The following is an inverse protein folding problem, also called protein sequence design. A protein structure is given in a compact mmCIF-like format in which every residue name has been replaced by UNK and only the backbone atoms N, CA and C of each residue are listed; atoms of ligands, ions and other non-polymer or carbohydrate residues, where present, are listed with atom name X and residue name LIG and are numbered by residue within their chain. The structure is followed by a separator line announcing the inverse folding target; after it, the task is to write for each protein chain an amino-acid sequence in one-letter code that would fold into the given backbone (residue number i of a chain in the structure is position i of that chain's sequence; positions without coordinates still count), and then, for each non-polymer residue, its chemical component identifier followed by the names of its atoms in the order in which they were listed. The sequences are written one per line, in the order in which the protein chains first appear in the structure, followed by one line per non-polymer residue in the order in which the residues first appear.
data_IF_531045438467
#
_entry.id   IF_531045438467
#
_cell.length_a   1.000
_cell.length_b   1.000
_cell.length_c   1.000
_cell.angle_alpha   90.00
_cell.angle_beta   90.00
_cell.angle_gamma   90.00
#
_symmetry.space_group_name_H-M   'P 1'
#
loop_
_entity.id
_entity.type
_entity.pdbx_description
1 polymer ?
#
# COMPACT_ATOMS: atom_id res chain seq x y z
N UNK A 1 17.92 1.64 14.48
CA UNK A 1 18.06 3.38 14.53
C UNK A 1 18.47 4.11 14.01
N UNK A 2 18.63 4.36 12.82
CA UNK A 2 19.54 4.63 12.05
C UNK A 2 19.47 6.67 12.40
N UNK A 3 20.76 7.19 12.64
CA UNK A 3 20.68 8.81 12.45
C UNK A 3 21.24 8.89 11.20
N UNK A 4 20.42 9.10 9.78
CA UNK A 4 20.38 9.64 8.38
C UNK A 4 21.22 10.79 8.35
N UNK A 5 22.24 10.56 7.70
CA UNK A 5 22.63 11.88 6.81
C UNK A 5 22.52 11.94 5.48
N UNK A 6 22.13 12.94 4.80
CA UNK A 6 22.20 12.44 3.63
C UNK A 6 21.80 11.37 2.87
N UNK A 7 21.12 11.68 1.55
CA UNK A 7 20.68 10.72 0.76
C UNK A 7 18.94 10.33 0.96
N UNK A 8 18.79 9.13 0.54
CA UNK A 8 17.26 8.70 0.58
C UNK A 8 17.23 7.52 1.17
N UNK A 9 16.44 7.50 2.18
CA UNK A 9 16.56 5.86 3.63
C UNK A 9 15.04 5.21 3.37
N UNK A 10 14.84 4.20 3.69
CA UNK A 10 13.64 3.33 3.66
C UNK A 10 13.43 2.48 5.31
N UNK A 11 12.39 2.80 5.76
CA UNK A 11 12.83 2.32 7.21
C UNK A 11 10.55 1.46 7.63
N UNK A 12 10.54 -0.05 7.34
CA UNK A 12 9.36 0.32 7.29
C UNK A 12 9.56 -1.28 8.25
N UNK A 13 8.45 -1.84 8.79
CA UNK A 13 8.01 -3.06 9.26
C UNK A 13 9.20 -3.54 10.40
N UNK A 14 9.96 -1.89 11.13
CA UNK A 14 9.87 -2.42 12.32
C UNK A 14 9.57 -2.53 13.34
N UNK A 15 10.59 -3.66 14.38
CA UNK A 15 9.27 -3.24 15.88
C UNK A 15 10.07 -2.24 16.68
N UNK A 16 10.05 -1.28 16.92
CA UNK A 16 10.77 -0.48 17.90
C UNK A 16 9.89 -0.16 19.89
N UNK A 17 11.12 -1.52 20.47
CA UNK A 17 10.63 -1.19 22.23
C UNK A 17 11.87 -0.42 23.01
N UNK A 18 11.79 1.05 22.68
CA UNK A 18 13.14 1.83 22.65
C UNK A 18 12.82 2.37 24.16
N UNK A 19 12.17 2.03 25.64
CA UNK A 19 12.20 2.76 26.27
C UNK A 19 13.26 3.29 27.03
N UNK A 20 14.23 3.28 26.93
CA UNK A 20 15.38 4.09 27.08
C UNK A 20 16.41 5.41 26.31
N UNK A 21 15.59 5.12 25.32
CA UNK A 21 16.40 5.91 24.15
C UNK A 21 15.52 6.84 24.02
N UNK A 22 16.21 8.40 23.55
CA UNK A 22 15.71 9.46 22.89
C UNK A 22 15.20 9.81 21.54
N UNK A 23 15.44 8.23 21.09
CA UNK A 23 14.93 8.38 19.54
C UNK A 23 15.13 7.47 18.85
N UNK A 24 14.37 6.71 18.23
CA UNK A 24 14.27 5.91 17.06
C UNK A 24 15.02 6.02 15.72
N UNK A 25 14.23 6.86 15.00
CA UNK A 25 14.60 7.31 13.87
C UNK A 25 15.07 8.60 13.46
N UNK A 26 16.47 9.02 13.29
CA UNK A 26 16.68 10.45 13.34
C UNK A 26 17.51 10.95 11.80
N UNK A 27 16.86 11.86 11.56
CA UNK A 27 16.97 12.56 9.95
C UNK A 27 17.52 13.52 10.18
N UNK A 28 18.51 13.91 9.59
CA UNK A 28 19.76 14.82 9.64
C UNK A 28 19.40 15.32 8.12
N UNK A 29 20.94 16.30 8.12
CA UNK A 29 21.18 17.13 7.04
C UNK A 29 20.75 16.70 5.96
N UNK A 30 20.13 17.05 4.75
CA UNK A 30 20.00 16.91 3.08
C UNK A 30 19.34 14.89 2.78
N UNK A 31 18.75 14.66 4.27
CA UNK A 31 18.73 13.27 4.24
C UNK A 31 16.73 13.18 4.05
N UNK A 32 16.40 12.51 3.54
CA UNK A 32 14.98 12.07 3.01
C UNK A 32 14.46 10.72 3.38
N UNK A 33 13.98 10.09 4.46
CA UNK A 33 13.59 9.24 5.00
C UNK A 33 11.67 8.63 4.85
N UNK A 34 11.83 7.47 4.07
CA UNK A 34 10.21 7.23 4.02
C UNK A 34 10.28 6.05 5.13
N UNK A 35 9.57 6.48 6.05
CA UNK A 35 9.21 5.41 7.50
C UNK A 35 7.77 4.91 7.71
N UNK A 36 7.61 3.76 7.54
CA UNK A 36 6.63 3.11 7.00
C UNK A 36 6.04 2.16 7.89
N UNK A 37 4.63 1.54 8.33
CA UNK A 37 4.27 0.75 8.78
C UNK A 37 5.00 -0.05 9.78
N UNK A 38 5.94 1.01 10.62
CA UNK A 38 6.56 0.42 11.55
C UNK A 38 5.46 0.24 12.76
N UNK A 39 5.83 -0.49 14.06
CA UNK A 39 5.60 -0.23 14.96
C UNK A 39 6.19 0.51 15.97
N UNK A 40 5.82 1.22 16.90
CA UNK A 40 7.11 1.99 17.96
C UNK A 40 5.89 1.73 19.42
N UNK A 41 6.74 1.18 20.28
CA UNK A 41 6.18 0.98 21.25
C UNK A 41 7.07 1.59 22.65
N UNK A 42 6.58 2.05 23.55
CA UNK A 42 7.33 3.20 24.46
C UNK A 42 8.33 3.83 24.52
N UNK A 43 8.30 4.63 23.42
CA UNK A 43 9.42 4.88 22.24
C UNK A 43 9.11 6.10 22.77
N UNK A 44 10.10 7.43 22.90
CA UNK A 44 10.88 8.31 22.96
C UNK A 44 10.65 9.09 22.01
N UNK A 45 10.58 10.26 20.79
CA UNK A 45 10.74 10.40 19.92
C UNK A 45 10.31 9.38 18.74
N UNK A 46 10.03 8.67 18.34
CA UNK A 46 9.86 7.82 17.28
C UNK A 46 10.64 8.37 15.96
N UNK A 47 10.27 9.19 15.58
CA UNK A 47 11.03 9.89 14.67
C UNK A 47 11.24 11.44 15.08
N UNK A 48 12.32 11.89 14.20
CA UNK A 48 12.98 13.22 14.33
C UNK A 48 13.57 14.23 13.36
N UNK A 49 13.73 15.01 12.97
CA UNK A 49 14.90 16.08 12.15
C UNK A 49 15.97 15.87 13.27
N UNK A 50 17.20 15.98 12.96
CA UNK A 50 18.20 16.09 13.55
C UNK A 50 18.62 17.39 13.05
N UNK A 51 19.32 18.75 13.73
CA UNK A 51 20.14 20.14 13.45
C UNK A 51 19.33 20.97 12.62
N UNK A 52 19.75 22.13 12.84
CA UNK A 52 19.09 22.92 11.77
C UNK A 52 19.07 23.45 10.38
N UNK A 53 19.12 21.71 9.59
CA UNK A 53 19.50 21.60 8.31
C UNK A 53 18.48 20.81 7.57
N UNK A 54 18.03 21.06 6.07
CA UNK A 54 17.15 20.69 5.43
C UNK A 54 17.32 19.09 5.45
N UNK A 55 16.26 18.54 5.43
CA UNK A 55 15.79 17.28 5.85
C UNK A 55 14.31 16.69 5.36
N UNK A 56 13.40 15.64 5.40
CA UNK A 56 12.58 15.19 5.01
C UNK A 56 12.45 14.03 5.50
N UNK A 57 10.95 13.91 6.21
CA UNK A 57 10.22 12.44 6.75
C UNK A 57 9.30 12.46 6.25
N UNK A 58 8.64 11.28 5.60
CA UNK A 58 7.71 10.85 5.28
C UNK A 58 7.19 9.90 5.63
N UNK A 59 6.54 9.86 6.75
CA UNK A 59 5.72 9.13 7.87
C UNK A 59 4.62 8.59 7.43
N UNK A 60 4.12 7.24 7.05
CA UNK A 60 3.01 6.66 6.72
C UNK A 60 2.95 5.09 7.25
N UNK A 61 1.09 4.57 7.75
CA UNK A 61 1.36 3.47 8.16
C UNK A 61 1.64 2.77 9.41
N UNK A 62 2.80 4.02 10.17
CA UNK A 62 2.97 3.36 11.20
C UNK A 62 2.14 3.60 12.65
N UNK A 63 2.36 2.45 13.51
CA UNK A 63 1.64 2.50 14.95
C UNK A 63 2.56 3.09 16.26
N UNK A 64 1.97 3.64 16.97
CA UNK A 64 2.97 4.34 17.84
C UNK A 64 1.85 4.54 19.29
N UNK A 65 2.18 3.42 19.75
CA UNK A 65 2.16 2.50 21.30
C UNK A 65 2.96 3.37 22.19
N UNK A 66 2.17 3.76 23.28
CA UNK A 66 2.26 4.34 24.14
C UNK A 66 3.98 5.32 23.93
N UNK A 67 3.93 6.11 22.96
CA UNK A 67 5.16 6.65 22.69
C UNK A 67 4.66 8.29 23.19
N UNK A 68 6.02 8.76 23.23
CA UNK A 68 5.78 10.38 24.05
C UNK A 68 6.84 11.06 22.80
N UNK A 69 7.05 12.20 23.20
CA UNK A 69 8.00 13.30 22.10
C UNK A 69 7.83 13.17 21.04
N UNK A 70 8.40 14.04 20.00
CA UNK A 70 8.40 13.68 18.84
C UNK A 70 7.75 13.28 17.96
N UNK A 71 7.46 13.70 16.82
CA UNK A 71 6.85 12.52 15.28
C UNK A 71 6.85 13.15 14.32
N UNK A 72 8.46 13.71 13.94
CA UNK A 72 8.53 14.63 13.19
C UNK A 72 8.20 14.14 11.79
N UNK A 73 7.69 15.11 10.71
CA UNK A 73 6.96 14.60 9.26
C UNK A 73 6.97 15.61 8.81
N UNK A 74 7.21 15.82 7.24
CA UNK A 74 7.58 16.66 6.37
C UNK A 74 8.80 17.09 6.46
N UNK A 75 8.62 18.51 5.82
CA UNK A 75 10.04 19.28 5.29
C UNK A 75 10.70 19.89 6.97
N UNK A 76 12.12 19.27 7.16
CA UNK A 76 12.65 20.00 8.61
C UNK A 76 13.93 20.56 7.92
N UNK A 77 14.01 21.78 9.27
CA UNK A 77 15.32 22.26 9.27
C UNK A 77 15.04 23.49 8.34
N UNK A 78 16.48 24.38 8.30
CA UNK A 78 16.68 25.41 7.38
C UNK A 78 17.21 25.56 6.41
N UNK A 79 16.23 26.29 5.27
CA UNK A 79 16.79 26.20 3.92
C UNK A 79 16.28 25.27 3.02
N UNK A 80 15.30 24.73 3.08
CA UNK A 80 14.20 23.54 1.60
C UNK A 80 15.13 22.85 1.41
N UNK A 81 13.97 22.26 0.28
CA UNK A 81 15.12 21.45 -0.73
C UNK A 81 15.59 19.91 -1.09
N UNK A 82 15.29 19.58 0.30
CA UNK A 82 14.88 17.86 0.31
C UNK A 82 14.13 17.35 -0.54
N UNK A 83 14.00 17.20 -1.92
CA UNK A 83 12.64 16.26 -2.22
C UNK A 83 12.45 14.92 -1.19
N UNK A 84 10.66 15.28 -1.05
CA UNK A 84 10.15 13.79 -0.57
C UNK A 84 10.11 12.67 -0.67
N UNK A 85 10.81 11.27 -0.39
CA UNK A 85 10.97 9.69 -0.58
C UNK A 85 9.85 9.27 -0.24
N UNK A 86 8.59 9.24 -1.42
CA UNK A 86 7.32 8.45 -1.14
C UNK A 86 7.47 7.23 -1.89
N UNK A 87 8.07 6.47 -2.51
CA UNK A 87 8.55 5.76 -3.38
C UNK A 87 9.97 4.76 -4.01
N UNK A 88 10.36 3.97 -3.12
CA UNK A 88 11.04 3.07 -3.24
C UNK A 88 11.24 2.54 -4.97
N UNK A 89 12.73 2.24 -5.41
CA UNK A 89 12.57 1.82 -6.52
C UNK A 89 12.65 0.35 -6.60
N UNK A 90 12.38 -0.02 -5.53
CA UNK A 90 12.51 -1.54 -5.56
C UNK A 90 10.99 -2.29 -5.25
N UNK A 91 10.64 -3.22 -5.55
CA UNK A 91 9.27 -3.77 -5.40
C UNK A 91 9.91 -4.19 -3.75
N UNK A 92 8.34 -4.12 -3.18
CA UNK A 92 8.41 -4.38 -1.80
C UNK A 92 6.64 -4.34 -1.41
N UNK A 93 6.02 -5.47 -0.24
CA UNK A 93 4.69 -5.20 0.11
C UNK A 93 4.70 -4.82 1.36
N UNK A 94 4.93 -4.23 2.27
CA UNK A 94 4.64 -3.86 3.35
C UNK A 94 3.80 -4.37 4.04
N UNK A 95 4.14 -5.60 5.61
CA UNK A 95 3.08 -5.70 6.36
C UNK A 95 2.05 -4.68 7.03
N UNK A 96 0.73 -5.25 8.07
CA UNK A 96 0.12 -4.31 8.40
C UNK A 96 1.23 -4.28 9.49
N UNK A 97 1.30 -2.54 10.27
CA UNK A 97 1.90 -2.17 11.07
C UNK A 97 1.71 -2.81 12.88
N UNK A 98 0.32 -3.31 12.79
CA UNK A 98 -0.42 -3.73 13.79
C UNK A 98 0.32 -5.27 14.28
N UNK A 99 0.67 -6.28 12.87
CA UNK A 99 1.47 -7.47 12.63
C UNK A 99 2.78 -7.50 13.07
N UNK A 100 3.60 -6.43 12.93
CA UNK A 100 4.83 -6.11 13.12
C UNK A 100 5.37 -6.88 14.08
N UNK A 101 4.58 -6.38 15.95
CA UNK A 101 5.23 -7.15 16.87
C UNK A 101 5.25 -8.46 16.66
N UNK A 102 4.65 -9.40 16.27
CA UNK A 102 4.00 -10.42 16.04
C UNK A 102 4.98 -11.33 15.00
N UNK A 103 5.40 -10.53 13.82
CA UNK A 103 6.62 -11.28 13.01
C UNK A 103 7.97 -11.14 13.32
N UNK A 104 8.15 -9.61 13.80
CA UNK A 104 9.40 -9.30 14.51
C UNK A 104 9.83 -10.28 15.18
N UNK A 105 8.85 -10.46 16.14
CA UNK A 105 9.33 -11.46 17.72
C UNK A 105 9.57 -12.96 17.17
N UNK A 106 8.30 -13.24 15.57
CA UNK A 106 8.94 -14.67 15.61
C UNK A 106 9.89 -14.28 14.71
N UNK A 107 10.38 -13.77 13.48
CA UNK A 107 11.23 -14.47 12.27
C UNK A 107 12.67 -13.52 12.74
N UNK A 108 12.77 -12.28 13.51
CA UNK A 108 14.03 -11.85 13.38
C UNK A 108 14.91 -12.35 14.85
N UNK A 109 16.29 -12.27 14.84
CA UNK A 109 17.37 -12.61 15.10
C UNK A 109 17.57 -14.40 15.09
N UNK A 110 18.93 -14.62 15.73
CA UNK A 110 19.53 -16.14 15.73
C UNK A 110 18.39 -16.96 16.28
N UNK A 111 18.63 -17.97 15.66
CA UNK A 111 17.43 -19.22 16.25
C UNK A 111 18.04 -20.61 17.19
N UNK A 112 18.14 -19.97 19.02
CA UNK A 112 18.77 -20.67 19.41
C UNK A 112 18.31 -22.16 19.79
N UNK A 113 18.97 -23.40 18.87
CA UNK A 113 18.61 -24.55 18.98
C UNK A 113 17.01 -25.74 19.39
N UNK A 114 17.60 -26.38 18.34
CA UNK A 114 16.93 -27.95 18.18
C UNK A 114 16.18 -28.31 17.19
N UNK A 115 15.10 -27.54 16.87
CA UNK A 115 13.70 -27.65 16.05
C UNK A 115 14.31 -27.59 14.47
N UNK A 116 14.63 -28.50 13.75
CA UNK A 116 14.71 -28.05 12.31
C UNK A 116 13.92 -26.32 11.88
N UNK A 117 15.00 -25.48 11.49
CA UNK A 117 14.49 -24.20 11.27
C UNK A 117 14.04 -24.40 9.61
N UNK A 118 12.98 -23.66 9.18
CA UNK A 118 13.10 -23.51 7.61
C UNK A 118 14.03 -22.30 7.95
N UNK A 119 15.03 -22.77 7.21
CA UNK A 119 15.94 -21.22 7.06
C UNK A 119 15.17 -20.14 5.95
N UNK A 120 15.05 -19.01 6.49
CA UNK A 120 14.06 -18.25 4.91
C UNK A 120 14.89 -18.07 4.48
N UNK A 121 14.72 -19.04 3.15
CA UNK A 121 15.53 -19.06 1.78
C UNK A 121 15.94 -17.72 1.47
N UNK A 122 16.80 -16.93 1.08
CA UNK A 122 17.25 -15.42 0.93
C UNK A 122 16.34 -15.46 -0.50
N UNK A 123 15.24 -15.14 -0.60
CA UNK A 123 14.41 -14.45 -2.06
C UNK A 123 15.69 -13.92 -2.75
N UNK A 124 16.62 -14.39 -3.68
CA UNK A 124 17.52 -13.17 -4.05
C UNK A 124 17.09 -12.55 -5.30
N UNK A 125 16.88 -11.78 -5.52
CA UNK A 125 16.81 -10.54 -6.03
C UNK A 125 16.78 -11.06 -7.58
N UNK A 126 16.00 -10.88 -8.36
CA UNK A 126 15.40 -11.20 -9.68
C UNK A 126 16.07 -10.51 -10.83
N UNK A 127 17.41 -10.49 -11.11
CA UNK A 127 17.87 -9.97 -12.39
C UNK A 127 17.21 -11.23 -13.56
N UNK A 128 16.67 -10.26 -14.81
CA UNK A 128 15.26 -10.56 -15.10
C UNK A 128 15.66 -12.05 -15.96
N UNK A 129 14.42 -12.21 -16.70
CA UNK A 129 14.08 -13.22 -17.44
C UNK A 129 14.37 -14.89 -17.79
N UNK A 130 13.21 -15.43 -18.09
CA UNK A 130 12.27 -15.94 -19.11
C UNK A 130 11.52 -16.87 -18.09
N UNK A 131 9.47 -16.46 -18.06
CA UNK A 131 8.62 -17.71 -17.68
C UNK A 131 8.59 -18.90 -17.63
N UNK A 132 8.58 -20.43 -17.00
CA UNK A 132 7.23 -20.72 -17.22
C UNK A 132 6.51 -20.95 -15.77
N UNK A 133 5.46 -20.95 -15.90
CA UNK A 133 4.03 -21.93 -15.29
C UNK A 133 4.33 -22.55 -13.96
N UNK A 134 3.29 -22.14 -13.12
CA UNK A 134 2.86 -23.13 -12.04
C UNK A 134 1.58 -23.19 -11.78
N UNK A 135 0.98 -24.57 -11.78
CA UNK A 135 -0.58 -24.80 -11.81
C UNK A 135 -1.69 -24.04 -10.85
N UNK A 136 -2.76 -23.96 -10.61
CA UNK A 136 -3.18 -23.34 -9.19
C UNK A 136 -3.92 -24.31 -8.52
N UNK A 137 -3.51 -23.91 -7.24
CA UNK A 137 -4.62 -23.91 -6.10
C UNK A 137 -6.43 -23.14 -5.79
N UNK A 138 -7.38 -23.80 -5.79
CA UNK A 138 -8.41 -23.27 -6.07
C UNK A 138 -9.17 -22.63 -5.47
N UNK A 139 -9.83 -21.32 -6.21
CA UNK A 139 -10.45 -20.19 -5.75
C UNK A 139 -11.80 -20.52 -4.90
N UNK A 140 -11.93 -19.48 -3.92
CA UNK A 140 -13.35 -19.41 -3.47
C UNK A 140 -13.68 -18.69 -4.98
N UNK A 141 -14.47 -19.16 -5.73
CA UNK A 141 -15.32 -18.76 -7.30
C UNK A 141 -16.69 -17.84 -6.03
N UNK A 142 -17.02 -16.57 -6.16
CA UNK A 142 -18.10 -15.81 -6.55
C UNK A 142 -18.27 -15.66 -7.62
N UNK A 143 -19.19 -16.71 -8.26
CA UNK A 143 -19.78 -16.84 -9.54
C UNK A 143 -20.05 -15.71 -9.99
N UNK A 144 -18.85 -15.43 -11.81
CA UNK A 144 -18.93 -14.28 -12.38
C UNK A 144 -20.94 -14.14 -12.74
N UNK A 145 -21.79 -12.57 -12.65
CA UNK A 145 -22.87 -12.67 -13.29
C UNK A 145 -22.49 -12.67 -14.61
N UNK A 146 -23.65 -14.04 -15.14
CA UNK A 146 -23.90 -14.44 -16.32
C UNK A 146 -23.85 -13.64 -17.27
N UNK A 147 -23.20 -13.40 -18.58
CA UNK A 147 -23.37 -13.13 -19.97
C UNK A 147 -23.67 -11.71 -20.29
N UNK A 148 -22.00 -10.71 -19.91
CA UNK A 148 -21.63 -9.33 -20.31
C UNK A 148 -20.43 -10.20 -21.06
N UNK A 149 -20.43 -9.10 -21.84
CA UNK A 149 -18.93 -8.49 -22.76
C UNK A 149 -18.16 -8.19 -21.47
N UNK A 150 -18.39 -7.76 -20.28
CA UNK A 150 -17.16 -7.46 -19.80
C UNK A 150 -17.98 -7.77 -18.19
N UNK A 151 -16.80 -8.22 -17.19
CA UNK A 151 -16.85 -8.72 -15.86
C UNK A 151 -15.89 -7.47 -15.31
N UNK A 152 -16.22 -7.12 -14.03
CA UNK A 152 -15.29 -6.68 -13.17
C UNK A 152 -15.41 -6.94 -11.57
N UNK A 153 -14.21 -7.33 -10.79
CA UNK A 153 -13.66 -7.89 -9.65
C UNK A 153 -13.02 -6.68 -8.78
N UNK A 154 -13.37 -6.75 -7.41
CA UNK A 154 -12.98 -5.79 -6.39
C UNK A 154 -12.03 -6.18 -6.09
N UNK A 155 -11.08 -5.51 -5.23
CA UNK A 155 -10.15 -5.95 -3.86
C UNK A 155 -10.22 -4.74 -3.19
N UNK A 156 -9.94 -4.40 -2.23
CA UNK A 156 -9.01 -3.56 -1.33
C UNK A 156 -7.59 -4.18 -1.20
N UNK A 157 -6.86 -2.50 -1.55
CA UNK A 157 -5.23 -2.64 -1.42
C UNK A 157 -4.61 -2.05 -0.35
N UNK A 158 -5.75 -1.36 0.57
CA UNK A 158 -5.14 -0.92 1.35
C UNK A 158 -6.32 -0.46 2.23
N UNK A 159 -5.83 -0.20 3.50
CA UNK A 159 -6.66 0.77 4.12
C UNK A 159 -6.48 1.59 5.31
N UNK A 160 -7.16 2.78 5.78
CA UNK A 160 -6.45 3.53 6.71
C UNK A 160 -7.70 3.78 8.16
N UNK A 161 -7.59 4.41 8.82
CA UNK A 161 -8.47 4.78 10.00
C UNK A 161 -9.07 6.88 9.07
N UNK A 162 -10.75 5.83 8.90
CA UNK A 162 -11.43 7.05 8.09
C UNK A 162 -11.48 6.98 6.27
N UNK A 163 -10.55 5.68 5.88
CA UNK A 163 -10.50 5.57 4.44
C UNK A 163 -9.69 4.41 3.85
N UNK A 164 -9.83 4.33 2.99
CA UNK A 164 -9.57 2.79 1.96
C UNK A 164 -8.84 3.14 0.60
N UNK A 165 -8.30 2.42 -0.10
CA UNK A 165 -7.54 2.35 -0.69
C UNK A 165 -8.17 0.71 -2.08
N UNK A 166 -9.31 1.17 -3.18
CA UNK A 166 -9.57 0.06 -3.65
C UNK A 166 -9.21 0.09 -5.09
N UNK A 167 -9.05 -1.22 -5.71
CA UNK A 167 -8.51 -1.48 -7.09
C UNK A 167 -9.80 -2.69 -7.74
N UNK A 168 -10.02 -1.92 -8.82
CA UNK A 168 -11.51 -3.00 -9.78
C UNK A 168 -10.23 -3.62 -10.46
N UNK A 169 -10.74 -4.88 -11.24
CA UNK A 169 -10.08 -5.27 -12.52
C UNK A 169 -11.34 -5.53 -13.29
N UNK A 170 -11.13 -5.05 -14.62
CA UNK A 170 -12.08 -4.75 -15.50
C UNK A 170 -11.76 -6.11 -16.66
N UNK A 171 -12.32 -7.19 -16.73
CA UNK A 171 -11.76 -8.38 -17.93
C UNK A 171 -13.63 -8.24 -19.39
N UNK A 172 -12.39 -8.31 -20.04
CA UNK A 172 -13.19 -8.88 -21.16
C UNK A 172 -13.29 -10.43 -21.29
N UNK A 173 -14.82 -10.55 -21.80
CA UNK A 173 -15.40 -12.27 -21.98
C UNK A 173 -15.01 -12.45 -23.28
N UNK A 174 -15.38 -13.01 -23.97
CA UNK A 174 -15.10 -13.82 -25.28
C UNK A 174 -14.45 -13.05 -26.40
N UNK A 175 -15.54 -12.03 -26.28
CA UNK A 175 -15.14 -10.10 -27.66
C UNK A 175 -14.28 -9.41 -26.72
N UNK A 176 -13.40 -8.68 -28.04
CA UNK A 176 -12.91 -7.60 -27.45
C UNK A 176 -13.94 -6.43 -27.02
N UNK A 177 -13.81 -5.31 -26.30
CA UNK A 177 -14.52 -4.69 -25.28
C UNK A 177 -13.88 -2.87 -26.05
N UNK A 178 -14.60 -1.93 -26.40
CA UNK A 178 -14.12 -0.57 -26.72
C UNK A 178 -14.77 0.50 -25.92
N UNK A 179 -14.64 0.45 -24.84
CA UNK A 179 -15.18 1.16 -23.39
C UNK A 179 -15.59 0.50 -22.61
N UNK A 180 -15.67 0.54 -21.27
CA UNK A 180 -15.82 0.21 -19.99
C UNK A 180 -17.07 0.90 -19.17
N UNK A 181 -17.99 0.33 -18.39
CA UNK A 181 -18.35 1.19 -16.85
C UNK A 181 -18.64 -0.06 -16.05
N UNK A 182 -18.18 0.55 -15.26
CA UNK A 182 -18.26 0.26 -13.79
C UNK A 182 -18.86 0.66 -12.98
N UNK A 183 -19.82 -0.08 -12.38
CA UNK A 183 -21.10 0.45 -11.14
C UNK A 183 -21.13 -0.35 -9.92
N UNK A 184 -21.19 0.46 -8.55
CA UNK A 184 -21.52 -0.34 -7.46
C UNK A 184 -21.90 1.01 -7.08
N UNK A 185 -22.20 0.58 -5.56
CA UNK A 185 -23.19 0.96 -4.50
C UNK A 185 -21.95 0.65 -3.43
N UNK A 186 -21.63 2.00 -2.32
CA UNK A 186 -21.06 2.29 -1.46
C UNK A 186 -22.01 2.04 -0.49
N UNK A 187 -20.93 1.53 0.39
CA UNK A 187 -22.01 1.24 2.00
C UNK A 187 -22.52 3.15 2.91
N UNK A 188 -22.99 2.72 4.20
CA UNK A 188 -23.28 3.95 4.87
C UNK A 188 -22.34 4.23 5.25
N UNK A 189 -22.18 5.48 5.27
CA UNK A 189 -20.51 6.25 5.58
C UNK A 189 -19.52 6.65 4.38
N UNK A 190 -19.71 6.12 3.95
CA UNK A 190 -18.54 5.62 2.56
C UNK A 190 -18.59 7.08 1.35
N UNK A 191 -17.76 7.33 0.84
CA UNK A 191 -17.56 8.40 -0.36
C UNK A 191 -16.24 7.85 -0.74
N UNK A 192 -16.20 8.44 -1.92
CA UNK A 192 -14.62 8.24 -3.37
C UNK A 192 -14.31 9.67 -3.51
N UNK A 193 -13.02 9.71 -2.88
CA UNK A 193 -12.16 10.96 -3.39
C UNK A 193 -11.50 11.31 -3.83
N UNK A 194 -10.90 10.26 -4.98
CA UNK A 194 -10.19 10.14 -5.82
C UNK A 194 -10.11 8.63 -6.66
N UNK A 195 -10.13 8.81 -7.77
CA UNK A 195 -9.76 7.88 -9.12
C UNK A 195 -8.51 7.92 -10.00
N UNK A 196 -8.10 6.79 -10.13
CA UNK A 196 -6.90 7.01 -11.18
C UNK A 196 -7.37 5.90 -12.29
N UNK A 197 -6.93 5.59 -13.24
CA UNK A 197 -7.02 4.46 -14.79
C UNK A 197 -8.71 4.56 -14.67
N UNK A 198 -9.79 5.81 -14.10
CA UNK A 198 -10.83 5.76 -15.16
C UNK A 198 -11.33 7.13 -14.74
N UNK A 199 -12.58 7.34 -15.13
CA UNK A 199 -13.33 9.00 -14.86
C UNK A 199 -14.44 8.42 -13.67
N UNK A 200 -14.76 9.38 -12.93
CA UNK A 200 -15.56 8.68 -11.94
C UNK A 200 -16.88 9.89 -11.48
N UNK A 201 -17.80 9.24 -11.76
CA UNK A 201 -19.03 9.88 -11.70
C UNK A 201 -20.04 9.59 -10.13
N UNK A 202 -19.98 10.30 -9.73
CA UNK A 202 -21.30 9.88 -8.22
C UNK A 202 -23.14 9.95 -8.38
N UNK A 203 -23.48 9.59 -7.59
CA UNK A 203 -24.87 10.29 -7.33
C UNK A 203 -25.36 9.43 -5.85
N UNK A 204 -25.32 10.43 -5.14
CA UNK A 204 -25.45 9.54 -3.60
C UNK A 204 -24.30 8.75 -3.38
N UNK A 205 -24.80 7.75 -3.08
CA UNK A 205 -24.19 6.22 -2.89
C UNK A 205 -23.99 5.47 -3.94
N UNK A 206 -24.35 6.00 -5.28
CA UNK A 206 -23.71 4.81 -6.55
C UNK A 206 -23.10 5.60 -7.14
N UNK A 207 -21.97 4.47 -7.80
CA UNK A 207 -20.65 4.74 -7.85
C UNK A 207 -20.91 4.16 -9.50
N UNK A 208 -20.55 5.09 -10.58
CA UNK A 208 -19.97 4.95 -11.49
C UNK A 208 -18.65 5.41 -12.03
N UNK A 209 -17.93 4.48 -12.62
CA UNK A 209 -16.78 4.38 -12.97
C UNK A 209 -16.47 3.93 -14.55
N UNK A 210 -16.07 4.97 -15.60
CA UNK A 210 -16.10 4.38 -17.15
C UNK A 210 -14.32 4.96 -17.62
N UNK A 211 -13.70 3.96 -18.25
CA UNK A 211 -12.39 4.14 -18.89
C UNK A 211 -12.02 5.42 -19.40
N UNK A 212 -10.61 5.39 -19.11
CA UNK A 212 -10.08 6.37 -19.65
C UNK A 212 -9.18 6.30 -21.36
N UNK A 213 -9.06 6.55 -21.67
CA UNK A 213 -8.73 6.76 -23.79
C UNK A 213 -7.68 5.70 -23.15
N UNK A 214 -6.79 5.29 -22.67
CA UNK A 214 -5.40 4.31 -22.92
C UNK A 214 -5.98 3.09 -22.49
N UNK A 215 -7.08 2.79 -21.52
CA UNK A 215 -7.53 1.82 -21.51
C UNK A 215 -9.01 1.11 -22.24
N UNK A 216 -9.33 2.41 -23.10
CA UNK A 216 -10.78 1.72 -23.01
C UNK A 216 -10.99 0.56 -23.91
N UNK A 217 -9.68 0.04 -24.94
CA UNK A 217 -9.64 -0.86 -25.46
C UNK A 217 -9.49 -2.63 -24.77
N UNK A 218 -9.84 -3.42 -24.50
CA UNK A 218 -9.53 -4.42 -23.69
C UNK A 218 -9.90 -6.06 -24.49
N UNK A 219 -8.78 -6.49 -25.34
CA UNK A 219 -8.84 -7.80 -25.83
C UNK A 219 -9.69 -8.61 -25.75
N UNK A 220 -10.46 -9.23 -25.97
CA UNK A 220 -11.02 -10.78 -25.89
C UNK A 220 -10.60 -11.66 -24.67
N UNK A 221 -10.81 -12.10 -23.65
CA UNK A 221 -10.47 -12.27 -22.74
C UNK A 221 -9.48 -11.66 -21.83
N UNK A 222 -8.87 -10.60 -21.70
CA UNK A 222 -8.03 -9.47 -21.69
C UNK A 222 -8.47 -8.57 -20.40
N UNK A 223 -7.57 -7.70 -19.68
CA UNK A 223 -8.08 -6.97 -18.50
C UNK A 223 -7.31 -6.11 -18.29
N UNK A 224 -7.86 -4.93 -17.78
CA UNK A 224 -7.50 -3.62 -17.56
C UNK A 224 -7.70 -3.21 -15.97
N UNK A 225 -6.89 -2.77 -14.98
CA UNK A 225 -7.47 -2.02 -13.67
C UNK A 225 -7.42 -0.32 -13.87
N UNK A 226 -8.42 -0.04 -13.00
CA UNK A 226 -8.46 1.30 -12.42
C UNK A 226 -8.37 0.96 -10.66
N UNK A 227 -8.20 2.01 -10.14
CA UNK A 227 -7.99 2.11 -8.04
C UNK A 227 -8.61 3.58 -7.97
N UNK A 228 -9.07 3.52 -6.60
CA UNK A 228 -9.67 4.81 -6.29
C UNK A 228 -8.70 4.97 -4.51
N UNK A 229 -9.45 5.53 -3.65
CA UNK A 229 -9.06 6.64 -2.59
C UNK A 229 -10.73 6.45 -2.29
N UNK A 230 -11.49 5.61 -1.00
CA UNK A 230 -12.22 6.20 -0.43
C UNK A 230 -12.70 6.35 1.17
N UNK A 231 -13.22 7.29 1.27
CA UNK A 231 -13.53 7.40 3.21
C UNK A 231 -14.36 6.80 3.48
N UNK A 232 -14.08 6.19 4.94
CA UNK A 232 -14.75 5.26 5.55
C UNK A 232 -14.40 3.61 5.62
N UNK A 233 -15.42 2.68 6.33
CA UNK A 233 -14.89 1.38 6.56
C UNK A 233 -14.78 0.81 5.21
N UNK A 234 -13.94 0.10 4.28
CA UNK A 234 -13.89 -1.00 3.40
C UNK A 234 -14.88 -1.67 3.48
N UNK A 235 -15.70 -1.97 2.69
CA UNK A 235 -16.25 -3.30 2.07
C UNK A 235 -16.24 -3.47 0.90
N UNK A 236 -16.79 -5.15 0.85
CA UNK A 236 -16.84 -5.83 -0.61
C UNK A 236 -18.54 -5.40 -1.59
N UNK A 237 -18.24 -4.53 -2.24
CA UNK A 237 -19.61 -4.10 -3.39
C UNK A 237 -19.39 -5.32 -4.35
N UNK A 238 -20.62 -5.83 -4.44
CA UNK A 238 -21.13 -6.17 -5.60
C UNK A 238 -20.81 -5.18 -7.38
N UNK A 239 -19.90 -5.65 -7.55
CA UNK A 239 -19.54 -4.98 -8.84
C UNK A 239 -20.68 -5.24 -10.06
N UNK A 240 -21.07 -4.42 -11.15
CA UNK A 240 -21.73 -4.44 -12.18
C UNK A 240 -20.78 -4.09 -13.22
N UNK A 241 -20.50 -4.87 -14.64
CA UNK A 241 -19.47 -3.84 -15.12
C UNK A 241 -20.49 -4.29 -16.76
N UNK A 242 -20.29 -3.26 -17.45
CA UNK A 242 -20.84 -3.26 -19.04
C UNK A 242 -20.17 -2.53 -20.05
N UNK A 243 -20.23 -3.24 -21.01
CA UNK A 243 -19.38 -2.85 -22.60
C UNK A 243 -21.02 -1.54 -23.61
N UNK A 244 -20.42 -1.36 -24.23
CA UNK A 244 -21.14 -0.23 -25.11
C UNK A 244 -20.86 -1.81 -26.43
#
# INVERSE_FOLDING_TARGET
MPRMLYGKGHVYNNYYTATGNTYAVGVGSLASVLVENNYFKDTKNPHQFMYDRPSYITARGNIYDNTSGKRDSGAGGIGGGVTPFTTPSYGYTPDSAGNVPGIVSSCAGPTLSGTSDPLPTPTSSPSPSPSPTSSPTPAPTTPPPAGGACGASYRTTGSWDGGWQGEVIVKAGSAAINGWTVKWTLGGGQSITQVWGGTLSTSGSAVTVRNVDYNRSVPAGGSTTFGFIGTGTPSSPSLTCTSP
#
